data_IF_970631486534
#
_entry.id   IF_970631486534
#
_cell.length_a   1.000
_cell.length_b   1.000
_cell.length_c   1.000
_cell.angle_alpha   90.00
_cell.angle_beta   90.00
_cell.angle_gamma   90.00
#
_symmetry.space_group_name_H-M   'P 1'
#
loop_
_entity.id
_entity.type
_entity.pdbx_description
1 polymer ?
#
# COMPACT_ATOMS: atom_id res chain seq x y z
N UNK A 1 -4.73 8.49 30.93
CA UNK A 1 -3.93 7.40 30.06
C UNK A 1 -5.17 6.62 29.25
N UNK A 2 -6.48 6.09 30.08
CA UNK A 2 -7.22 5.62 29.76
C UNK A 2 -8.26 5.93 28.30
N UNK A 3 -9.00 7.28 28.78
CA UNK A 3 -9.75 7.82 27.66
C UNK A 3 -9.29 7.72 26.18
N UNK A 4 -7.68 7.35 25.87
CA UNK A 4 -7.27 7.47 24.56
C UNK A 4 -7.53 6.04 24.09
N UNK A 5 -7.62 4.93 24.62
CA UNK A 5 -7.97 4.05 24.69
C UNK A 5 -9.28 3.19 24.21
N UNK A 6 -10.45 4.28 24.88
CA UNK A 6 -11.63 3.78 24.48
C UNK A 6 -11.81 4.60 23.27
N UNK A 7 -11.46 5.78 22.88
CA UNK A 7 -11.89 7.15 21.84
C UNK A 7 -11.95 6.23 20.72
N UNK A 8 -11.35 5.01 19.92
CA UNK A 8 -11.06 4.87 18.92
C UNK A 8 -12.67 3.62 18.84
N UNK A 9 -12.72 3.36 19.85
CA UNK A 9 -13.89 2.51 20.15
C UNK A 9 -15.56 3.18 20.38
N UNK A 10 -15.27 4.22 20.69
CA UNK A 10 -16.62 4.95 20.72
C UNK A 10 -16.55 5.46 19.37
N UNK A 11 -15.95 5.55 18.22
CA UNK A 11 -15.87 5.73 17.08
C UNK A 11 -15.99 4.07 16.16
N UNK A 12 -16.66 3.48 16.60
CA UNK A 12 -16.90 2.24 16.12
C UNK A 12 -18.06 2.54 15.52
N UNK A 13 -18.31 2.36 13.40
CA UNK A 13 -19.47 2.37 13.05
C UNK A 13 -19.73 1.14 12.00
N UNK A 14 -20.46 1.17 11.41
CA UNK A 14 -20.37 0.13 10.21
C UNK A 14 -20.82 0.80 9.08
N UNK A 15 -20.38 0.60 8.12
CA UNK A 15 -20.25 1.69 6.99
C UNK A 15 -20.48 0.47 5.64
N UNK A 16 -21.20 1.87 4.86
CA UNK A 16 -21.86 0.47 3.61
C UNK A 16 -20.32 0.58 2.78
N UNK A 17 -20.10 -0.45 1.65
CA UNK A 17 -19.47 -0.37 0.43
C UNK A 17 -20.16 -0.35 -0.15
N UNK A 18 -19.93 0.73 -1.16
CA UNK A 18 -20.83 1.53 -2.43
C UNK A 18 -20.58 0.59 -3.49
N UNK A 19 -19.63 -0.57 -3.72
CA UNK A 19 -19.33 -1.42 -4.67
C UNK A 19 -18.55 -2.29 -4.13
N UNK A 20 -18.05 -3.24 -4.55
CA UNK A 20 -17.16 -4.40 -4.85
C UNK A 20 -16.94 -4.59 -5.96
N UNK A 21 -15.70 -4.38 -6.84
CA UNK A 21 -14.87 -5.32 -8.20
C UNK A 21 -14.04 -5.87 -7.47
N UNK A 22 -14.38 -7.15 -7.97
CA UNK A 22 -13.46 -8.23 -8.55
C UNK A 22 -12.17 -8.18 -9.25
N UNK A 23 -11.50 -7.69 -9.18
CA UNK A 23 -10.06 -7.15 -9.40
C UNK A 23 -9.06 -8.59 -10.08
N UNK A 24 -9.34 -9.49 -9.28
CA UNK A 24 -8.67 -10.90 -9.72
C UNK A 24 -9.29 -11.87 -8.60
N UNK A 25 -8.98 -13.31 -9.43
CA UNK A 25 -9.36 -14.39 -8.17
C UNK A 25 -8.91 -14.81 -6.86
N UNK A 26 -7.40 -13.29 -7.01
CA UNK A 26 -6.70 -13.37 -5.59
C UNK A 26 -6.80 -12.13 -4.73
N UNK A 27 -7.69 -10.96 -6.07
CA UNK A 27 -7.65 -9.88 -4.97
C UNK A 27 -9.34 -9.12 -5.17
N UNK A 28 -9.82 -8.72 -4.54
CA UNK A 28 -10.71 -7.74 -4.25
C UNK A 28 -10.64 -5.96 -4.19
N UNK A 29 -11.61 -5.02 -5.17
CA UNK A 29 -10.91 -3.94 -4.46
C UNK A 29 -12.54 -3.13 -3.98
N UNK A 30 -12.57 -2.74 -2.84
CA UNK A 30 -14.05 -2.52 -1.83
C UNK A 30 -14.03 -0.85 -1.87
N UNK A 31 -15.01 -0.33 -2.56
CA UNK A 31 -15.26 1.29 -2.59
C UNK A 31 -16.13 1.99 -1.65
N UNK A 32 -15.54 2.87 -1.39
CA UNK A 32 -15.94 3.61 -0.27
C UNK A 32 -16.17 5.28 -0.26
N UNK A 33 -17.69 5.76 0.47
CA UNK A 33 -17.86 7.26 0.13
C UNK A 33 -17.75 7.77 1.81
N UNK A 34 -17.73 7.34 2.59
CA UNK A 34 -18.48 8.24 3.78
C UNK A 34 -17.15 9.32 3.91
N UNK A 35 -16.26 9.11 3.72
CA UNK A 35 -14.78 10.16 4.06
C UNK A 35 -14.41 10.39 2.38
N UNK A 36 -12.86 11.11 2.59
CA UNK A 36 -12.22 11.24 1.46
C UNK A 36 -10.32 11.22 2.36
N UNK A 37 -10.11 10.27 2.59
CA UNK A 37 -8.93 10.34 3.08
C UNK A 37 -7.60 10.53 2.03
N UNK A 38 -6.61 11.45 2.60
CA UNK A 38 -5.53 11.67 2.15
C UNK A 38 -4.46 10.57 1.84
N UNK A 39 -3.36 10.65 0.62
CA UNK A 39 -2.86 9.55 0.65
C UNK A 39 -1.73 9.41 1.68
N UNK A 40 -1.94 7.71 1.49
CA UNK A 40 -0.67 7.16 2.65
C UNK A 40 -1.51 7.13 3.77
N UNK A 41 -3.33 7.24 3.69
CA UNK A 41 -3.48 7.22 4.64
C UNK A 41 -3.90 5.18 4.93
N UNK A 42 -4.51 5.05 6.24
CA UNK A 42 -5.08 3.47 6.10
C UNK A 42 -5.83 3.58 7.21
N UNK A 43 -7.11 1.96 6.90
CA UNK A 43 -8.32 2.26 7.38
C UNK A 43 -7.67 0.95 8.40
N UNK A 44 -8.63 0.80 9.48
CA UNK A 44 -8.68 -0.33 9.89
C UNK A 44 -10.38 -0.91 9.76
N UNK A 45 -10.43 -2.23 9.06
CA UNK A 45 -11.74 -3.09 8.45
C UNK A 45 -11.70 -4.17 9.45
N UNK A 46 -13.02 -4.44 9.56
CA UNK A 46 -13.41 -5.69 10.68
C UNK A 46 -14.83 -6.25 10.22
N UNK A 47 -15.20 -7.57 10.08
CA UNK A 47 -16.15 -8.66 9.82
C UNK A 47 -16.83 -8.23 11.46
N UNK A 48 -16.24 -9.03 12.29
CA UNK A 48 -16.64 -9.23 13.73
C UNK A 48 -15.21 -8.58 14.29
N UNK A 49 -16.28 -7.06 15.34
CA UNK A 49 -15.45 -6.23 15.48
C UNK A 49 -14.74 -6.75 17.03
N UNK A 50 -15.34 -7.64 17.58
CA UNK A 50 -14.63 -8.04 19.02
C UNK A 50 -13.72 -9.40 18.68
N UNK A 51 -13.24 -9.38 17.55
CA UNK A 51 -12.26 -10.65 17.31
C UNK A 51 -11.58 -10.29 16.58
N UNK A 52 -11.37 -10.09 15.31
CA UNK A 52 -10.50 -9.59 14.33
C UNK A 52 -10.48 -8.38 13.34
N UNK A 53 -9.03 -7.67 13.40
CA UNK A 53 -9.22 -6.30 12.74
C UNK A 53 -8.13 -6.53 11.74
N UNK A 54 -7.98 -5.68 10.27
CA UNK A 54 -7.04 -5.50 9.70
C UNK A 54 -6.92 -4.49 9.13
N UNK A 55 -5.42 -4.21 8.80
CA UNK A 55 -5.36 -3.10 8.48
C UNK A 55 -5.02 -2.81 6.93
N UNK A 56 -5.78 -1.62 6.03
CA UNK A 56 -5.87 -1.37 4.63
C UNK A 56 -5.12 -0.18 4.00
N UNK A 57 -4.59 -0.09 2.65
CA UNK A 57 -4.49 1.25 2.43
C UNK A 57 -5.59 1.73 1.94
N UNK A 58 -5.90 2.94 2.48
CA UNK A 58 -6.85 3.62 1.69
C UNK A 58 -6.09 4.05 0.06
N UNK A 59 -6.77 3.78 -0.39
CA UNK A 59 -6.63 4.05 -2.35
C UNK A 59 -7.58 5.15 -2.67
N UNK A 60 -7.48 6.66 -2.32
CA UNK A 60 -8.28 7.66 -2.79
C UNK A 60 -8.12 8.13 -4.59
N UNK A 61 -9.36 8.09 -5.25
CA UNK A 61 -8.57 8.45 -6.99
C UNK A 61 -8.76 10.02 -6.97
N UNK A 62 -7.79 10.63 -7.57
CA UNK A 62 -7.74 12.21 -7.95
C UNK A 62 -9.23 12.85 -8.71
N UNK A 63 -9.68 13.53 -7.81
CA UNK A 63 -10.96 13.98 -8.62
C UNK A 63 -11.84 13.11 -8.45
N UNK A 64 -11.88 12.62 -7.59
CA UNK A 64 -13.33 11.68 -7.12
C UNK A 64 -13.32 11.71 -4.88
N UNK A 65 -14.61 11.95 -4.74
CA UNK A 65 -14.68 11.69 -3.64
C UNK A 65 -14.75 10.14 -2.91
N UNK A 66 -14.82 9.98 -1.94
CA UNK A 66 -14.45 8.51 -1.50
C UNK A 66 -12.61 7.94 -1.78
N UNK A 67 -12.69 6.99 -1.88
CA UNK A 67 -12.04 6.16 -1.58
C UNK A 67 -12.05 4.14 -1.59
N UNK A 68 -10.95 3.55 -2.47
CA UNK A 68 -11.18 2.43 -2.43
C UNK A 68 -9.90 1.53 -1.48
N UNK A 69 -10.05 0.21 -1.16
CA UNK A 69 -9.09 -0.40 -0.66
C UNK A 69 -8.70 -1.55 -1.47
N UNK A 70 -7.60 -2.20 -1.87
CA UNK A 70 -7.64 -3.55 -2.35
C UNK A 70 -7.01 -4.43 -1.47
N UNK A 71 -7.94 -5.35 -1.14
CA UNK A 71 -7.61 -6.61 -0.40
C UNK A 71 -7.14 -7.65 -0.78
N UNK A 72 -6.43 -8.29 -0.94
CA UNK A 72 -5.44 -8.58 -1.33
C UNK A 72 -5.50 -10.42 -0.75
N UNK A 73 -5.44 -11.59 -1.03
CA UNK A 73 -5.45 -13.19 -0.81
C UNK A 73 -4.23 -13.73 0.55
N UNK A 74 -4.60 -12.90 1.48
CA UNK A 74 -2.98 -13.15 2.64
C UNK A 74 -3.90 -13.69 4.05
N UNK A 75 -5.21 -14.35 4.66
CA UNK A 75 -5.87 -15.03 5.36
C UNK A 75 -7.09 -15.39 4.87
N UNK A 76 -8.28 -16.23 6.03
CA UNK A 76 -9.36 -16.69 5.62
C UNK A 76 -10.59 -15.74 5.75
N UNK A 77 -10.42 -14.68 6.38
CA UNK A 77 -10.62 -13.70 6.34
C UNK A 77 -11.01 -13.04 4.69
N UNK A 78 -9.59 -12.54 4.19
CA UNK A 78 -9.74 -11.56 2.86
C UNK A 78 -10.30 -12.63 1.66
N UNK A 79 -10.13 -14.03 1.98
CA UNK A 79 -10.60 -15.06 1.21
C UNK A 79 -12.33 -14.99 1.36
N UNK A 80 -12.62 -14.99 2.31
CA UNK A 80 -14.30 -14.94 2.59
C UNK A 80 -14.75 -13.88 1.62
N UNK A 81 -14.31 -12.58 1.83
CA UNK A 81 -14.30 -11.05 1.07
C UNK A 81 -14.79 -11.39 -0.29
N UNK A 82 -13.09 -11.93 -0.39
CA UNK A 82 -13.04 -11.95 -2.12
C UNK A 82 -14.22 -13.10 -2.56
N UNK A 83 -14.73 -13.86 -2.07
CA UNK A 83 -15.65 -14.93 -2.30
C UNK A 83 -17.22 -14.61 -2.43
N UNK A 84 -17.48 -13.72 -1.01
CA UNK A 84 -18.77 -13.40 -0.79
C UNK A 84 -18.96 -11.97 -0.03
N UNK A 85 -18.24 -11.07 -0.83
CA UNK A 85 -18.28 -9.20 -0.33
C UNK A 85 -19.55 -8.99 0.54
N UNK A 86 -19.05 -8.73 1.61
CA UNK A 86 -19.85 -7.79 2.66
C UNK A 86 -20.32 -6.43 1.93
N UNK A 87 -21.71 -6.17 2.22
CA UNK A 87 -22.31 -5.08 2.05
C UNK A 87 -21.79 -4.08 2.99
N UNK A 88 -21.95 -4.06 4.40
CA UNK A 88 -21.55 -3.65 5.18
C UNK A 88 -20.34 -3.88 6.08
N UNK A 89 -19.38 -3.17 5.86
CA UNK A 89 -18.25 -3.50 7.21
C UNK A 89 -18.21 -2.67 8.53
N UNK A 90 -17.44 -2.83 9.38
CA UNK A 90 -16.93 -2.01 10.50
C UNK A 90 -16.05 -1.59 10.26
N UNK A 91 -15.65 -0.42 10.65
CA UNK A 91 -15.00 0.90 10.93
C UNK A 91 -14.42 1.06 11.83
N UNK A 92 -13.20 1.04 12.51
CA UNK A 92 -12.58 1.67 14.05
C UNK A 92 -11.94 3.20 13.60
N UNK A 93 -12.44 3.95 14.12
CA UNK A 93 -11.74 5.10 14.86
C UNK A 93 -11.68 6.01 12.79
N UNK A 94 -10.36 7.01 12.76
CA UNK A 94 -10.39 7.79 11.61
C UNK A 94 -9.15 7.58 11.20
N UNK A 95 -9.43 7.51 9.81
CA UNK A 95 -8.06 7.17 8.95
C UNK A 95 -6.63 7.38 9.50
N UNK A 96 -6.17 6.63 9.57
CA UNK A 96 -4.75 6.84 10.07
C UNK A 96 -3.28 7.46 9.10
N UNK A 97 -2.46 8.04 9.53
CA UNK A 97 -1.37 8.35 8.53
C UNK A 97 -0.34 7.16 8.79
N UNK A 98 -0.01 6.59 7.55
CA UNK A 98 0.78 5.40 7.65
C UNK A 98 2.55 5.85 7.30
N UNK A 99 3.30 5.18 7.59
CA UNK A 99 4.81 5.38 7.32
C UNK A 99 5.16 6.14 5.69
N UNK A 100 4.18 5.94 4.94
CA UNK A 100 4.39 6.43 3.75
C UNK A 100 4.22 8.03 3.66
N UNK A 101 3.94 8.66 4.86
CA UNK A 101 4.07 9.98 4.95
C UNK A 101 4.90 10.75 5.18
N UNK A 102 6.34 10.06 5.22
CA UNK A 102 7.43 9.78 5.71
C UNK A 102 8.90 10.06 3.89
N UNK A 103 7.30 10.04 2.90
CA UNK A 103 8.02 10.49 1.74
C UNK A 103 8.13 11.87 1.18
N UNK A 104 6.97 12.37 1.86
CA UNK A 104 6.14 13.74 1.45
C UNK A 104 7.73 14.64 2.04
N UNK A 105 8.63 14.17 2.94
CA UNK A 105 9.36 14.86 3.63
C UNK A 105 10.88 15.23 2.78
N UNK A 106 10.88 14.21 1.52
CA UNK A 106 12.13 14.62 0.97
C UNK A 106 11.67 15.41 -0.41
N UNK A 107 12.46 15.34 -1.33
CA UNK A 107 12.67 16.04 -2.56
C UNK A 107 12.52 15.39 -3.47
N UNK A 108 13.06 14.18 -3.36
CA UNK A 108 13.32 12.86 -4.18
C UNK A 108 13.13 11.10 -3.71
N UNK A 109 13.02 10.51 -3.96
CA UNK A 109 13.06 9.07 -3.42
C UNK A 109 12.70 7.98 -4.47
N UNK A 110 13.49 6.87 -3.40
CA UNK A 110 13.41 5.85 -4.61
C UNK A 110 12.11 4.48 -3.48
N UNK A 111 11.35 4.16 -4.11
CA UNK A 111 10.12 3.25 -3.10
C UNK A 111 10.22 2.05 -3.63
N UNK A 112 10.55 1.37 -3.05
CA UNK A 112 10.66 -0.28 -3.15
C UNK A 112 9.50 -0.51 -2.40
N UNK A 113 8.71 -1.58 -3.45
CA UNK A 113 7.08 -2.35 -3.11
C UNK A 113 7.31 -3.70 -3.46
N UNK A 114 7.14 -5.02 -2.70
CA UNK A 114 7.06 -6.08 -2.55
C UNK A 114 5.33 -6.88 -2.49
N UNK A 115 5.35 -7.28 -4.14
CA UNK A 115 3.82 -7.81 -3.69
C UNK A 115 3.23 -6.87 -3.11
N UNK A 116 1.60 -7.51 -2.18
CA UNK A 116 0.74 -6.55 -1.41
C UNK A 116 1.20 -5.35 -0.96
N UNK A 117 3.08 -5.12 -0.77
CA UNK A 117 3.12 -3.90 0.00
C UNK A 117 3.14 -2.41 -1.15
N UNK A 118 2.62 -2.65 -2.15
CA UNK A 118 2.60 -1.66 -2.77
C UNK A 118 0.75 -1.11 -2.59
N UNK A 119 0.14 -1.40 -1.51
CA UNK A 119 -1.45 -0.90 -1.33
C UNK A 119 -1.10 0.38 -1.03
N UNK A 120 -0.05 0.72 0.18
CA UNK A 120 -0.01 1.99 0.55
C UNK A 120 0.92 3.23 -0.57
N UNK A 121 1.67 2.69 -0.98
CA UNK A 121 2.31 3.30 -2.01
C UNK A 121 1.49 3.64 -3.47
N UNK A 122 0.83 3.46 -3.65
CA UNK A 122 0.03 3.47 -5.30
C UNK A 122 -0.76 4.93 -4.64
N UNK A 123 -1.40 5.58 -3.83
CA UNK A 123 -1.93 7.17 -3.55
C UNK A 123 -0.80 7.82 -3.41
N UNK A 124 0.09 7.36 -2.88
CA UNK A 124 1.19 8.75 -3.45
C UNK A 124 2.32 9.03 -4.54
N UNK A 125 2.04 7.25 -5.07
CA UNK A 125 2.54 7.36 -6.65
C UNK A 125 1.51 7.91 -7.74
N UNK A 126 0.47 8.05 -7.28
CA UNK A 126 -0.80 9.24 -8.20
C UNK A 126 -0.65 10.53 -7.85
N UNK A 127 -0.69 10.62 -6.84
CA UNK A 127 -0.86 12.15 -5.88
C UNK A 127 0.62 12.80 -6.70
N UNK A 128 1.93 12.30 -6.83
CA UNK A 128 2.83 12.55 -7.72
C UNK A 128 3.41 13.98 -7.10
N UNK A 129 3.15 14.47 -6.34
CA UNK A 129 3.32 15.45 -5.58
C UNK A 129 5.00 16.32 -5.63
N UNK A 130 5.72 14.71 -5.23
CA UNK A 130 7.36 14.67 -5.35
C UNK A 130 7.66 13.60 -6.31
N UNK A 131 8.92 13.71 -6.97
CA UNK A 131 9.07 12.77 -8.28
C UNK A 131 9.97 11.72 -6.77
N UNK A 132 9.16 10.51 -8.12
CA UNK A 132 9.08 8.94 -7.19
C UNK A 132 9.93 8.30 -8.32
N UNK A 133 10.62 7.16 -8.12
CA UNK A 133 11.44 6.34 -8.44
C UNK A 133 10.62 4.61 -8.01
N UNK A 134 9.81 4.13 -8.60
CA UNK A 134 9.01 2.74 -7.92
C UNK A 134 9.85 1.88 -8.55
N UNK A 135 9.95 0.51 -7.74
CA UNK A 135 10.42 -0.25 -7.99
C UNK A 135 9.40 -1.72 -7.51
N UNK A 136 8.86 -1.64 -8.14
CA UNK A 136 7.90 -2.89 -7.86
C UNK A 136 8.22 -4.79 -8.17
N UNK A 137 7.88 -5.42 -6.85
CA UNK A 137 8.37 -6.71 -6.94
C UNK A 137 7.10 -7.57 -6.61
N UNK A 138 7.16 -8.50 -7.68
CA UNK A 138 6.25 -9.35 -7.27
C UNK A 138 5.64 -10.52 -8.33
N UNK A 139 5.26 -12.00 -7.71
CA UNK A 139 5.81 -13.20 -8.55
C UNK A 139 4.76 -12.68 -9.85
N UNK A 140 3.47 -12.05 -9.32
CA UNK A 140 2.38 -12.23 -10.94
C UNK A 140 1.23 -10.52 -10.76
N UNK A 141 2.17 -9.47 -11.07
CA UNK A 141 1.67 -8.00 -10.69
C UNK A 141 0.57 -8.04 -11.26
N UNK A 142 0.28 -8.11 -12.90
CA UNK A 142 -1.41 -8.14 -13.41
C UNK A 142 -2.25 -8.97 -13.03
N UNK A 143 -2.18 -10.37 -12.55
CA UNK A 143 -2.73 -11.47 -12.00
C UNK A 143 -3.44 -10.98 -11.03
N UNK A 144 -2.46 -10.57 -9.94
CA UNK A 144 -2.76 -10.03 -8.60
C UNK A 144 -3.50 -8.95 -8.48
N UNK A 145 -3.09 -7.89 -9.15
CA UNK A 145 -3.67 -6.23 -9.03
C UNK A 145 -4.72 -6.02 -10.02
N UNK A 146 -4.72 -6.98 -11.46
CA UNK A 146 -5.48 -6.23 -12.17
C UNK A 146 -4.86 -5.50 -13.57
N UNK A 147 -5.01 -5.68 -14.67
CA UNK A 147 -4.31 -4.33 -15.93
C UNK A 147 -4.69 -2.99 -15.54
N UNK A 148 -5.92 -2.60 -15.18
CA UNK A 148 -6.20 -0.97 -14.26
C UNK A 148 -5.37 -0.61 -13.96
N UNK A 149 -5.36 -1.01 -12.28
CA UNK A 149 -4.63 -0.49 -11.75
C UNK A 149 -3.13 -0.47 -12.30
N UNK A 150 -2.59 -1.43 -12.71
CA UNK A 150 -0.74 -1.73 -12.94
C UNK A 150 -0.89 -0.66 -14.17
N UNK A 151 -1.68 -0.20 -15.24
CA UNK A 151 -1.66 0.93 -15.73
C UNK A 151 -1.83 2.09 -15.37
N UNK A 152 -2.86 2.37 -14.12
CA UNK A 152 -2.57 3.85 -13.91
C UNK A 152 -1.23 3.79 -13.25
N UNK A 153 -1.00 2.77 -12.17
CA UNK A 153 0.56 3.39 -11.75
C UNK A 153 1.74 3.50 -12.64
N UNK A 154 1.58 2.93 -13.88
CA UNK A 154 2.66 3.10 -14.65
C UNK A 154 2.10 4.22 -15.36
N UNK A 155 1.46 4.36 -16.25
CA UNK A 155 0.77 5.80 -15.96
C UNK A 155 1.07 7.38 -15.37
N UNK A 156 0.73 7.27 -14.17
CA UNK A 156 1.85 7.98 -13.22
C UNK A 156 3.40 8.23 -12.97
N UNK A 157 3.36 6.68 -13.26
CA UNK A 157 5.03 6.95 -12.93
C UNK A 157 5.75 5.59 -14.15
N UNK A 158 5.94 6.92 -15.34
CA UNK A 158 6.50 5.75 -16.64
C UNK A 158 8.23 5.42 -16.17
N UNK A 159 8.43 5.80 -15.21
CA UNK A 159 9.85 4.94 -14.94
C UNK A 159 9.44 3.73 -14.13
N UNK A 160 8.68 3.73 -14.15
CA UNK A 160 8.45 2.32 -12.75
C UNK A 160 9.06 0.98 -12.87
N UNK A 161 9.79 0.22 -12.26
CA UNK A 161 10.81 -0.95 -12.72
C UNK A 161 9.81 -2.02 -12.18
N UNK A 162 9.13 -2.74 -12.84
CA UNK A 162 8.11 -4.04 -12.46
C UNK A 162 8.54 -4.78 -12.73
N UNK A 163 9.13 -5.72 -11.88
CA UNK A 163 9.79 -7.29 -12.17
C UNK A 163 9.24 -8.14 -11.74
N UNK A 164 8.76 -9.15 -12.30
CA UNK A 164 8.19 -10.31 -11.91
C UNK A 164 9.20 -11.62 -11.85
N UNK A 165 8.98 -11.77 -10.41
CA UNK A 165 9.66 -12.73 -9.85
C UNK A 165 9.64 -14.41 -10.07
N UNK A 166 8.20 -14.61 -11.03
CA UNK A 166 8.42 -15.78 -11.39
C UNK A 166 8.89 -15.93 -12.95
N UNK A 167 9.38 -15.22 -13.76
CA UNK A 167 9.41 -15.03 -14.56
C UNK A 167 11.31 -15.37 -14.75
N UNK A 168 11.95 -14.12 -13.66
CA UNK A 168 13.23 -13.73 -13.69
C UNK A 168 14.12 -14.26 -12.54
N UNK A 169 13.37 -15.17 -11.50
CA UNK A 169 13.99 -15.15 -10.40
C UNK A 169 13.28 -14.23 -9.35
N UNK A 170 13.91 -14.78 -8.10
CA UNK A 170 14.61 -13.38 -6.81
C UNK A 170 15.25 -12.52 -7.22
N UNK A 171 15.41 -11.10 -7.35
CA UNK A 171 16.60 -10.61 -7.61
C UNK A 171 16.82 -10.51 -6.35
N UNK A 172 18.25 -9.14 -6.53
CA UNK A 172 18.98 -8.63 -5.83
C UNK A 172 18.33 -7.31 -5.43
N UNK A 173 17.23 -7.06 -4.73
CA UNK A 173 16.53 -6.04 -4.60
C UNK A 173 17.54 -5.15 -3.90
N UNK A 174 19.07 -4.86 -2.97
CA UNK A 174 19.95 -4.13 -2.29
C UNK A 174 20.24 -3.45 -3.67
N UNK A 175 21.08 -4.23 -4.68
CA UNK A 175 21.79 -4.03 -5.41
C UNK A 175 20.75 -3.08 -6.56
N UNK A 176 19.67 -3.69 -7.01
CA UNK A 176 18.70 -2.80 -7.84
C UNK A 176 18.12 -1.67 -6.90
N UNK A 177 17.82 -1.89 -5.99
CA UNK A 177 17.66 -0.13 -4.98
C UNK A 177 19.03 0.67 -5.19
N UNK A 178 20.05 0.33 -5.37
CA UNK A 178 21.31 1.58 -4.86
C UNK A 178 21.29 1.65 -6.29
N UNK A 179 21.45 0.98 -7.47
CA UNK A 179 21.18 1.55 -8.74
C UNK A 179 20.39 2.20 -8.87
N UNK A 180 19.23 2.23 -8.74
CA UNK A 180 18.31 3.49 -8.63
C UNK A 180 18.50 4.62 -7.90
N UNK A 181 18.89 4.44 -6.64
CA UNK A 181 19.00 5.57 -6.15
C UNK A 181 20.27 6.60 -7.05
N UNK A 182 20.97 5.93 -7.37
CA UNK A 182 22.22 6.63 -8.11
C UNK A 182 21.70 6.98 -9.65
N UNK A 183 20.56 6.45 -9.97
CA UNK A 183 20.29 7.22 -11.22
C UNK A 183 18.94 8.20 -11.32
N UNK A 184 18.81 7.76 -10.55
CA UNK A 184 17.37 9.18 -10.30
C UNK A 184 18.13 10.54 -9.13
N UNK A 185 19.38 9.96 -8.14
CA UNK A 185 19.68 10.85 -7.60
C UNK A 185 19.06 11.09 -5.91
N UNK A 186 18.32 10.11 -5.69
CA UNK A 186 17.11 10.07 -4.83
C UNK A 186 18.32 10.54 -3.50
N UNK A 187 17.24 11.13 -2.50
CA UNK A 187 17.50 11.69 -1.02
C UNK A 187 17.29 10.30 -0.24
N UNK A 188 16.01 10.20 -0.74
CA UNK A 188 15.85 8.64 0.89
C UNK A 188 14.98 7.20 -0.44
N UNK A 189 15.50 6.24 0.94
CA UNK A 189 14.23 4.78 0.43
C UNK A 189 13.44 4.64 1.28
N UNK A 190 12.43 4.23 0.62
CA UNK A 190 11.15 3.79 1.44
C UNK A 190 11.02 2.54 0.88
N UNK A 191 10.75 1.71 2.10
CA UNK A 191 10.84 -0.07 1.69
C UNK A 191 9.77 0.06 2.09
N UNK A 192 8.48 -1.12 1.47
CA UNK A 192 7.52 -1.24 1.80
C UNK A 192 7.51 -3.45 1.61
N UNK A 193 8.24 -3.71 2.48
CA UNK A 193 8.26 -5.39 1.97
C UNK A 193 7.90 -6.09 3.18
N UNK A 194 8.52 -7.38 3.69
CA UNK A 194 8.51 -7.99 4.47
C UNK A 194 9.21 -8.15 5.35
N UNK A 195 9.48 -8.48 6.53
CA UNK A 195 10.44 -7.89 7.87
C UNK A 195 11.91 -8.05 7.14
N UNK A 196 12.03 -9.32 6.93
CA UNK A 196 13.34 -9.45 6.42
C UNK A 196 14.27 -9.11 5.21
N UNK A 197 13.58 -7.95 4.41
CA UNK A 197 13.51 -7.66 2.99
C UNK A 197 14.16 -6.45 3.44
N UNK A 198 13.03 -5.86 4.37
CA UNK A 198 12.80 -4.24 4.62
C UNK A 198 14.52 -4.13 5.70
N UNK A 199 14.15 -4.85 6.34
CA UNK A 199 15.70 -4.93 7.49
C UNK A 199 17.02 -4.89 6.43
N UNK A 200 16.97 -5.82 5.63
CA UNK A 200 18.60 -6.05 4.67
C UNK A 200 18.36 -4.86 3.94
N UNK A 201 17.30 -4.29 3.21
CA UNK A 201 17.78 -3.09 2.29
C UNK A 201 18.03 -1.80 3.08
N UNK A 202 17.18 -1.60 4.64
CA UNK A 202 17.25 -0.58 5.58
C UNK A 202 18.70 -0.41 5.39
N UNK A 203 19.34 -1.79 6.37
CA UNK A 203 20.67 -2.04 6.94
C UNK A 203 21.64 -1.19 6.00
N UNK A 204 21.45 -2.00 4.22
CA UNK A 204 22.70 -2.14 3.48
C UNK A 204 22.24 -0.27 2.71
N UNK A 205 21.52 0.01 2.64
CA UNK A 205 21.33 1.57 2.09
C UNK A 205 21.69 2.64 3.03
N UNK A 206 21.82 2.34 4.55
CA UNK A 206 22.07 3.06 5.79
C UNK A 206 23.24 2.97 5.70
N UNK A 207 24.39 1.93 5.87
CA UNK A 207 25.32 1.52 5.43
C UNK A 207 26.38 2.47 4.36
N UNK A 208 25.48 3.08 3.67
CA UNK A 208 26.51 3.51 2.59
C UNK A 208 26.12 5.47 2.39
N UNK A 209 25.25 5.34 3.70
CA UNK A 209 25.24 6.90 3.81
C UNK A 209 23.65 7.13 2.83
N UNK A 210 23.05 6.49 2.56
CA UNK A 210 21.51 6.78 1.85
C UNK A 210 19.96 6.40 3.08
N UNK A 211 19.59 7.25 3.46
CA UNK A 211 18.58 7.51 4.76
C UNK A 211 18.07 6.43 3.69
N UNK A 212 17.25 5.60 4.43
CA UNK A 212 16.34 4.34 4.10
C UNK A 212 15.36 4.21 5.38
N UNK A 213 13.91 4.06 5.27
CA UNK A 213 13.07 3.57 6.20
C UNK A 213 12.26 2.84 5.73
N UNK A 214 11.48 1.77 6.42
CA UNK A 214 10.69 0.74 6.14
C UNK A 214 10.06 0.36 7.11
N UNK A 215 8.61 -0.48 6.99
CA UNK A 215 7.99 -0.78 7.87
C UNK A 215 8.24 -2.64 8.22
N UNK A 216 8.44 -2.89 9.62
CA UNK A 216 8.92 -4.18 10.11
C UNK A 216 7.71 -4.90 10.51
#
# INVERSE_FOLDING_TARGET
>A
MVASLILPWLRLRKVDIVYSERVSSQAIRMYFDYTTPAAGSLIRISDQPFTEWHNFATLPEPGKPGFSIVVSRGGEWAKQQILNPSSKIWVRGIPIYGVMRIACMFRRIVLVATSSGIGPCIPIVLEQKIPIRLLWISSNVRETFGNHLVETVVKANPQAIIYNTQQYGKPDIVKLTFRLVKEFNAEAVVVMSNKKVTEKVVYEMMSRGIPAFGTT
#
